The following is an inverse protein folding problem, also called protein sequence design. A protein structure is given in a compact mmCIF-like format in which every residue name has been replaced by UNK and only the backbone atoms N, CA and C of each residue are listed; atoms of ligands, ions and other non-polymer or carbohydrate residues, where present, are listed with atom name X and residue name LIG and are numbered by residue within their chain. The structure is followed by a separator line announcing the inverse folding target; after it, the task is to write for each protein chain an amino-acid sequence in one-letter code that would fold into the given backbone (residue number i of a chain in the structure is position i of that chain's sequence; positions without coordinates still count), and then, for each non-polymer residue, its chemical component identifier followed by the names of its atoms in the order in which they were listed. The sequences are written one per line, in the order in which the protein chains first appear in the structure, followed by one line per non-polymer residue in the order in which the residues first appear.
data_IF_253686669404
#
_entry.id   IF_253686669404
#
_cell.length_a   1.000
_cell.length_b   1.000
_cell.length_c   1.000
_cell.angle_alpha   90.00
_cell.angle_beta   90.00
_cell.angle_gamma   90.00
#
_symmetry.space_group_name_H-M   'P 1'
#
loop_
_entity.id
_entity.type
_entity.pdbx_description
1 polymer ?
2 non-polymer ?
#
# COMPACT_ATOMS: atom_id res chain seq x y z
N UNK A 1 20.35 -8.90 1.20
CA UNK A 1 20.49 -9.49 -0.15
C UNK A 1 19.53 -10.68 -0.28
N UNK A 2 19.17 -11.29 0.82
CA UNK A 2 18.25 -12.46 0.76
C UNK A 2 17.00 -12.07 -0.03
N UNK A 3 16.63 -10.82 -0.01
CA UNK A 3 15.42 -10.38 -0.77
C UNK A 3 15.70 -10.49 -2.27
N UNK A 4 14.78 -11.06 -3.00
CA UNK A 4 14.98 -11.20 -4.48
C UNK A 4 14.02 -10.27 -5.22
N UNK A 5 14.21 -10.12 -6.53
CA UNK A 5 13.36 -9.28 -7.37
C UNK A 5 11.95 -9.86 -7.48
N UNK A 6 11.82 -11.15 -7.27
CA UNK A 6 10.49 -11.79 -7.37
C UNK A 6 9.57 -11.20 -6.30
N UNK A 7 10.09 -10.96 -5.12
CA UNK A 7 9.25 -10.38 -4.04
C UNK A 7 8.70 -9.03 -4.50
N UNK A 8 9.53 -8.20 -5.05
CA UNK A 8 9.06 -6.86 -5.51
C UNK A 8 7.84 -7.05 -6.41
N UNK A 9 7.85 -8.04 -7.24
CA UNK A 9 6.69 -8.28 -8.14
C UNK A 9 5.42 -8.32 -7.30
N UNK A 10 5.49 -8.96 -6.17
CA UNK A 10 4.28 -9.04 -5.29
C UNK A 10 3.97 -7.64 -4.75
N UNK A 11 4.95 -6.95 -4.28
CA UNK A 11 4.74 -5.58 -3.75
C UNK A 11 4.30 -4.66 -4.88
N UNK A 12 4.88 -4.82 -6.03
CA UNK A 12 4.51 -3.96 -7.19
C UNK A 12 3.07 -4.28 -7.60
N UNK A 13 2.70 -5.52 -7.60
CA UNK A 13 1.31 -5.89 -7.98
C UNK A 13 0.34 -5.35 -6.93
N UNK A 14 0.71 -5.44 -5.68
CA UNK A 14 -0.18 -4.92 -4.61
C UNK A 14 -0.20 -3.39 -4.67
N UNK A 15 0.94 -2.77 -4.80
CA UNK A 15 0.99 -1.30 -4.87
C UNK A 15 0.32 -0.84 -6.17
N UNK A 16 0.47 -1.59 -7.23
CA UNK A 16 -0.16 -1.20 -8.51
C UNK A 16 -1.68 -1.26 -8.38
N UNK A 17 -2.17 -2.16 -7.58
CA UNK A 17 -3.65 -2.27 -7.40
C UNK A 17 -4.14 -1.07 -6.62
N UNK A 18 -3.35 -0.59 -5.68
CA UNK A 18 -3.77 0.59 -4.88
C UNK A 18 -3.81 1.82 -5.77
N UNK A 19 -2.77 2.05 -6.53
CA UNK A 19 -2.74 3.24 -7.43
C UNK A 19 -3.94 3.14 -8.39
N UNK A 20 -4.97 3.91 -8.13
CA UNK A 20 -6.19 3.86 -9.01
C UNK A 20 -5.89 4.38 -10.41
N UNK A 21 -5.31 5.55 -10.53
CA UNK A 21 -5.02 6.08 -11.89
C UNK A 21 -3.64 5.58 -12.36
N UNK A 22 -2.76 5.29 -11.45
CA UNK A 22 -1.43 4.78 -11.85
C UNK A 22 -0.47 5.95 -12.07
N UNK A 23 -0.54 6.96 -11.26
CA UNK A 23 0.39 8.12 -11.43
C UNK A 23 1.62 7.91 -10.53
N UNK A 24 1.71 6.78 -9.89
CA UNK A 24 2.88 6.50 -9.02
C UNK A 24 2.58 6.89 -7.58
N UNK A 25 1.47 7.53 -7.32
CA UNK A 25 1.16 7.95 -5.93
C UNK A 25 -0.27 7.51 -5.57
N UNK A 26 -0.46 7.09 -4.35
CA UNK A 26 -1.81 6.65 -3.91
C UNK A 26 -2.35 7.63 -2.87
N UNK A 27 -3.58 8.03 -3.02
CA UNK A 27 -4.18 8.99 -2.06
C UNK A 27 -5.17 8.23 -1.16
N UNK A 28 -5.60 8.83 -0.08
CA UNK A 28 -6.56 8.13 0.80
C UNK A 28 -7.70 7.58 -0.04
N UNK A 29 -8.22 8.38 -0.93
CA UNK A 29 -9.35 7.91 -1.79
C UNK A 29 -8.91 6.66 -2.56
N UNK A 30 -7.71 6.63 -3.03
CA UNK A 30 -7.23 5.44 -3.78
C UNK A 30 -6.96 4.30 -2.80
N UNK A 31 -6.15 4.54 -1.81
CA UNK A 31 -5.85 3.46 -0.82
C UNK A 31 -7.16 3.05 -0.13
N UNK A 32 -7.96 4.01 0.25
CA UNK A 32 -9.24 3.69 0.92
C UNK A 32 -10.12 2.87 -0.03
N UNK A 33 -10.19 3.27 -1.26
CA UNK A 33 -11.03 2.53 -2.24
C UNK A 33 -10.59 1.07 -2.30
N UNK A 34 -9.30 0.84 -2.35
CA UNK A 34 -8.81 -0.56 -2.41
C UNK A 34 -9.03 -1.21 -1.04
N UNK A 35 -8.81 -0.47 0.01
CA UNK A 35 -9.01 -1.03 1.38
C UNK A 35 -10.46 -1.49 1.54
N UNK A 36 -11.38 -0.81 0.91
CA UNK A 36 -12.81 -1.21 1.04
C UNK A 36 -12.93 -2.74 0.89
N UNK A 37 -12.00 -3.34 0.19
CA UNK A 37 -12.05 -4.82 0.03
C UNK A 37 -12.19 -5.49 1.39
N UNK A 38 -11.74 -4.83 2.43
CA UNK A 38 -11.86 -5.42 3.78
C UNK A 38 -13.33 -5.58 4.15
N UNK A 39 -14.16 -4.70 3.67
CA UNK A 39 -15.62 -4.80 3.99
C UNK A 39 -15.86 -4.49 5.46
N UNK A 40 -14.83 -4.10 6.17
CA UNK A 40 -15.01 -3.79 7.62
C UNK A 40 -13.94 -2.77 8.06
N UNK A 41 -13.83 -1.67 7.37
CA UNK A 41 -12.82 -0.66 7.76
C UNK A 41 -13.44 0.74 7.65
N UNK A 42 -12.76 1.73 8.15
CA UNK A 42 -13.30 3.12 8.08
C UNK A 42 -12.29 3.99 7.34
N UNK A 43 -12.73 5.17 6.88
CA UNK A 43 -11.84 6.11 6.18
C UNK A 43 -10.82 6.67 7.15
N UNK A 44 -11.21 6.84 8.38
CA UNK A 44 -10.26 7.40 9.39
C UNK A 44 -9.10 6.43 9.61
N UNK A 45 -9.29 5.17 9.34
CA UNK A 45 -8.18 4.20 9.53
C UNK A 45 -7.30 4.24 8.28
N UNK A 46 -7.91 4.39 7.14
CA UNK A 46 -7.12 4.46 5.88
C UNK A 46 -6.31 5.75 5.86
N UNK A 47 -6.88 6.81 6.37
CA UNK A 47 -6.14 8.10 6.40
C UNK A 47 -4.97 7.99 7.37
N UNK A 48 -5.18 7.32 8.48
CA UNK A 48 -4.10 7.17 9.48
C UNK A 48 -2.98 6.31 8.86
N UNK A 49 -3.33 5.30 8.12
CA UNK A 49 -2.29 4.44 7.49
C UNK A 49 -1.41 5.32 6.60
N UNK A 50 -2.02 6.18 5.84
CA UNK A 50 -1.23 7.07 4.94
C UNK A 50 -0.31 7.94 5.79
N UNK A 51 -0.84 8.54 6.82
CA UNK A 51 0.00 9.40 7.69
C UNK A 51 1.16 8.58 8.25
N UNK A 52 1.02 7.28 8.26
CA UNK A 52 2.11 6.42 8.78
C UNK A 52 2.96 5.91 7.61
N UNK A 53 2.34 5.63 6.51
CA UNK A 53 3.09 5.13 5.33
C UNK A 53 3.71 6.31 4.58
N UNK A 54 3.05 7.44 4.60
CA UNK A 54 3.59 8.63 3.89
C UNK A 54 4.94 9.00 4.50
N UNK A 55 6.01 8.65 3.84
CA UNK A 55 7.37 8.96 4.38
C UNK A 55 7.65 10.46 4.32
N UNK A 56 7.38 11.09 3.21
CA UNK A 56 7.65 12.55 3.11
C UNK A 56 6.45 13.32 3.63
N UNK A 57 5.25 12.85 3.36
CA UNK A 57 4.04 13.56 3.85
C UNK A 57 3.42 14.41 2.74
N UNK A 58 3.56 14.01 1.50
CA UNK A 58 2.94 14.80 0.40
C UNK A 58 1.46 14.45 0.30
N UNK A 59 1.01 13.51 1.09
CA UNK A 59 -0.43 13.12 1.04
C UNK A 59 -0.59 11.83 0.21
N UNK A 60 0.47 11.35 -0.38
CA UNK A 60 0.35 10.12 -1.20
C UNK A 60 1.48 9.13 -0.89
N UNK A 61 1.24 7.88 -1.18
CA UNK A 61 2.27 6.84 -0.95
C UNK A 61 2.80 6.39 -2.31
N UNK A 62 4.08 6.34 -2.48
CA UNK A 62 4.64 5.91 -3.80
C UNK A 62 5.08 4.45 -3.67
N UNK A 63 5.37 3.80 -4.76
CA UNK A 63 5.81 2.39 -4.68
C UNK A 63 7.00 2.31 -3.73
N UNK A 64 7.92 3.21 -3.87
CA UNK A 64 9.12 3.20 -2.99
C UNK A 64 8.67 3.33 -1.54
N UNK A 65 7.78 4.24 -1.25
CA UNK A 65 7.30 4.41 0.15
C UNK A 65 6.59 3.12 0.58
N UNK A 66 5.73 2.60 -0.25
CA UNK A 66 5.00 1.36 0.10
C UNK A 66 6.02 0.23 0.34
N UNK A 67 7.06 0.20 -0.44
CA UNK A 67 8.08 -0.86 -0.27
C UNK A 67 8.77 -0.68 1.08
N UNK A 68 9.19 0.52 1.39
CA UNK A 68 9.86 0.77 2.69
C UNK A 68 8.92 0.38 3.83
N UNK A 69 7.66 0.69 3.70
CA UNK A 69 6.69 0.34 4.77
C UNK A 69 6.38 -1.15 4.68
N UNK A 70 6.31 -1.68 3.50
CA UNK A 70 6.02 -3.14 3.34
C UNK A 70 7.10 -3.95 4.05
N UNK A 71 8.31 -3.45 4.09
CA UNK A 71 9.40 -4.19 4.78
C UNK A 71 9.18 -4.15 6.29
N UNK A 72 8.57 -3.10 6.78
CA UNK A 72 8.33 -2.99 8.25
C UNK A 72 7.22 -3.98 8.64
N UNK A 73 6.42 -4.40 7.70
CA UNK A 73 5.33 -5.36 8.04
C UNK A 73 5.07 -6.27 6.83
N UNK A 74 6.07 -6.93 6.34
CA UNK A 74 5.88 -7.83 5.16
C UNK A 74 4.71 -8.77 5.47
N UNK A 75 4.66 -9.28 6.66
CA UNK A 75 3.56 -10.19 7.04
C UNK A 75 2.22 -9.50 6.83
N UNK A 76 2.21 -8.19 6.77
CA UNK A 76 0.94 -7.47 6.55
C UNK A 76 0.57 -7.53 5.06
N UNK A 77 1.53 -7.33 4.21
CA UNK A 77 1.24 -7.36 2.74
C UNK A 77 0.73 -8.75 2.36
N UNK A 78 1.24 -9.78 2.97
CA UNK A 78 0.77 -11.16 2.63
C UNK A 78 -0.72 -11.27 2.92
N UNK A 79 -1.22 -10.48 3.83
CA UNK A 79 -2.67 -10.56 4.15
C UNK A 79 -3.47 -9.85 3.05
N UNK A 80 -2.94 -8.76 2.54
CA UNK A 80 -3.65 -8.02 1.47
C UNK A 80 -3.44 -8.73 0.13
N UNK A 81 -2.32 -9.38 -0.04
CA UNK A 81 -2.06 -10.09 -1.32
C UNK A 81 -3.09 -11.20 -1.51
N UNK A 82 -3.79 -11.56 -0.47
CA UNK A 82 -4.81 -12.63 -0.59
C UNK A 82 -6.18 -12.00 -0.82
N UNK A 83 -6.39 -10.83 -0.25
CA UNK A 83 -7.71 -10.15 -0.43
C UNK A 83 -7.96 -9.92 -1.92
N UNK A 84 -6.94 -9.58 -2.66
CA UNK A 84 -7.11 -9.34 -4.12
C UNK A 84 -6.93 -10.65 -4.88
#
# INVERSE_FOLDING_TARGET
ADDHPQDKAERERIFKRFDANGDGKISAAELGEALKTLGSITPDEVKHMMAEIDTDGDGFISFQEFTDFGRANRGLLKDVAKIF
#
